data_IF_615353813897
#
_entry.id   IF_615353813897
#
_cell.length_a   1.000
_cell.length_b   1.000
_cell.length_c   1.000
_cell.angle_alpha   90.00
_cell.angle_beta   90.00
_cell.angle_gamma   90.00
#
_symmetry.space_group_name_H-M   'P 1'
#
loop_
_entity.id
_entity.type
_entity.pdbx_description
1 polymer ?
#
# COMPACT_ATOMS: atom_id res chain seq x y z
N UNK A 1 9.26 -25.06 -6.41
CA UNK A 1 10.45 -24.98 -6.27
C UNK A 1 11.09 -23.52 -6.50
N UNK A 2 11.97 -22.80 -5.63
CA UNK A 2 12.78 -21.49 -5.86
C UNK A 2 13.59 -21.96 -6.97
N UNK A 3 13.64 -20.93 -7.97
CA UNK A 3 14.37 -21.09 -9.41
C UNK A 3 15.54 -20.56 -8.10
N UNK A 4 16.84 -20.74 -8.59
CA UNK A 4 18.13 -20.57 -7.60
C UNK A 4 18.63 -19.41 -8.36
N UNK A 5 18.05 -17.62 -7.68
CA UNK A 5 18.32 -16.53 -7.84
C UNK A 5 19.25 -16.05 -7.60
N UNK A 6 20.49 -17.22 -7.33
CA UNK A 6 21.78 -16.74 -7.35
C UNK A 6 22.70 -15.72 -8.34
N UNK A 7 21.84 -16.17 -9.66
CA UNK A 7 22.11 -15.45 -11.00
C UNK A 7 22.11 -14.28 -10.87
N UNK A 8 21.39 -13.53 -9.93
CA UNK A 8 21.00 -11.85 -10.02
C UNK A 8 22.73 -11.35 -9.43
N UNK A 9 23.46 -12.04 -8.78
CA UNK A 9 24.72 -11.45 -8.07
C UNK A 9 26.20 -12.17 -9.24
N UNK A 10 25.63 -13.59 -9.06
CA UNK A 10 27.30 -14.33 -10.15
C UNK A 10 27.34 -13.51 -11.35
N UNK A 11 26.36 -12.97 -12.26
CA UNK A 11 26.93 -12.84 -13.47
C UNK A 11 26.87 -11.10 -13.33
N UNK A 12 27.12 -10.17 -12.29
CA UNK A 12 27.05 -8.91 -12.31
C UNK A 12 28.23 -8.34 -12.03
N UNK A 13 28.98 -7.12 -12.95
CA UNK A 13 30.15 -6.65 -12.83
C UNK A 13 30.01 -5.14 -12.49
N UNK A 14 30.19 -4.98 -11.26
CA UNK A 14 30.11 -3.37 -10.68
C UNK A 14 31.65 -2.57 -11.25
N UNK A 15 32.82 -2.98 -11.82
CA UNK A 15 33.68 -2.38 -12.40
C UNK A 15 33.73 -1.61 -13.68
N UNK A 16 32.62 -2.10 -14.47
CA UNK A 16 32.50 -0.88 -16.40
C UNK A 16 33.24 -1.90 -16.97
N UNK A 17 34.19 -2.72 -16.82
CA UNK A 17 34.85 -3.31 -17.30
C UNK A 17 34.61 -4.56 -18.01
N UNK A 18 33.92 -5.45 -17.25
CA UNK A 18 33.24 -6.17 -18.35
C UNK A 18 32.12 -6.42 -18.33
N UNK A 19 31.32 -6.55 -19.81
CA UNK A 19 30.31 -6.52 -19.62
C UNK A 19 29.54 -7.90 -18.62
N UNK A 20 28.23 -7.68 -18.33
CA UNK A 20 27.51 -8.73 -17.58
C UNK A 20 27.19 -9.64 -18.34
N UNK A 21 27.47 -11.03 -17.80
CA UNK A 21 26.69 -12.41 -18.70
C UNK A 21 25.71 -12.18 -19.20
N UNK A 22 25.50 -12.86 -20.23
CA UNK A 22 24.37 -13.05 -21.18
C UNK A 22 23.37 -13.46 -20.84
N UNK A 23 23.92 -14.50 -19.55
CA UNK A 23 23.07 -15.19 -18.60
C UNK A 23 22.11 -13.95 -17.78
N UNK A 24 23.11 -13.21 -17.01
CA UNK A 24 22.63 -11.89 -16.17
C UNK A 24 21.29 -10.93 -17.20
N UNK A 25 21.70 -10.92 -18.11
CA UNK A 25 21.12 -9.89 -19.08
C UNK A 25 19.92 -10.80 -19.43
N UNK A 26 19.76 -11.99 -19.79
CA UNK A 26 18.83 -12.51 -20.29
C UNK A 26 17.44 -12.64 -19.36
N UNK A 27 18.07 -13.13 -18.22
CA UNK A 27 17.20 -13.15 -16.42
C UNK A 27 16.73 -11.87 -16.00
N UNK A 28 17.72 -10.75 -16.43
CA UNK A 28 17.36 -9.81 -15.64
C UNK A 28 16.29 -9.19 -16.55
N UNK A 29 16.45 -9.61 -17.92
CA UNK A 29 15.26 -8.44 -18.90
C UNK A 29 13.73 -9.59 -18.77
N UNK A 30 13.74 -11.13 -18.33
CA UNK A 30 12.60 -11.78 -18.23
C UNK A 30 11.76 -11.06 -16.50
N UNK A 31 12.66 -11.07 -15.71
CA UNK A 31 11.94 -10.21 -14.18
C UNK A 31 12.10 -8.90 -14.49
N UNK A 32 12.51 -7.97 -15.20
CA UNK A 32 11.86 -6.86 -15.82
C UNK A 32 10.35 -7.17 -16.27
N UNK A 33 10.37 -7.79 -17.56
CA UNK A 33 8.68 -8.39 -18.01
C UNK A 33 7.90 -8.83 -17.24
N UNK A 34 8.28 -9.78 -16.29
CA UNK A 34 7.57 -10.42 -15.52
C UNK A 34 6.84 -8.85 -14.44
N UNK A 35 8.34 -8.49 -13.60
CA UNK A 35 7.57 -7.08 -13.28
C UNK A 35 6.09 -5.59 -13.78
N UNK A 36 6.81 -5.90 -14.89
CA UNK A 36 5.92 -5.14 -15.81
C UNK A 36 4.52 -5.89 -15.96
N UNK A 37 4.27 -7.44 -16.36
CA UNK A 37 3.29 -7.97 -16.51
C UNK A 37 2.32 -7.78 -15.43
N UNK A 38 2.77 -7.67 -14.59
CA UNK A 38 2.02 -7.68 -12.83
C UNK A 38 1.00 -6.35 -13.07
N UNK A 39 1.41 -5.52 -13.54
CA UNK A 39 0.95 -3.77 -13.31
C UNK A 39 0.49 -3.11 -14.36
N UNK A 40 -0.81 -2.79 -14.50
CA UNK A 40 -1.36 -1.51 -15.63
C UNK A 40 -0.67 -0.39 -15.55
N UNK A 41 0.25 0.02 -14.83
CA UNK A 41 1.11 1.16 -14.56
C UNK A 41 2.28 0.92 -15.45
N UNK A 42 2.73 1.91 -15.93
CA UNK A 42 3.84 2.30 -16.70
C UNK A 42 5.79 2.44 -15.62
N UNK A 43 5.17 2.21 -14.69
CA UNK A 43 6.55 2.12 -13.34
C UNK A 43 5.84 1.23 -12.56
N UNK A 44 7.33 0.64 -12.06
CA UNK A 44 7.33 -0.51 -10.77
C UNK A 44 8.54 -0.15 -9.92
N UNK A 45 8.34 -0.53 -8.71
CA UNK A 45 9.87 -0.20 -7.68
C UNK A 45 11.17 -0.42 -8.57
N UNK A 46 11.92 0.19 -8.29
CA UNK A 46 13.71 -0.19 -8.09
C UNK A 46 13.83 -0.88 -7.29
N UNK A 47 14.24 -2.56 -7.58
CA UNK A 47 14.89 -3.26 -6.57
C UNK A 47 16.42 -3.42 -7.02
N UNK A 48 16.81 -2.02 -7.60
CA UNK A 48 18.69 -1.84 -7.47
C UNK A 48 19.10 -1.12 -6.04
N UNK A 49 20.41 -1.75 -6.25
CA UNK A 49 21.00 -1.41 -4.89
C UNK A 49 20.90 0.24 -4.35
N UNK A 50 20.83 1.13 -5.29
CA UNK A 50 20.69 2.45 -4.94
C UNK A 50 18.97 2.47 -4.51
N UNK A 51 18.28 2.17 -4.55
CA UNK A 51 16.79 2.81 -4.40
C UNK A 51 16.16 2.05 -3.43
N UNK A 52 16.93 0.33 -3.56
CA UNK A 52 16.25 -0.40 -2.37
C UNK A 52 14.87 -0.85 -2.35
N UNK A 53 14.13 -1.03 -3.96
CA UNK A 53 12.38 -0.99 -3.59
C UNK A 53 11.76 0.42 -3.44
N UNK A 54 12.44 1.45 -3.02
CA UNK A 54 11.98 2.66 -2.67
C UNK A 54 10.71 3.54 -3.88
N UNK A 55 11.66 3.18 -4.90
CA UNK A 55 11.63 4.38 -6.01
C UNK A 55 10.26 3.37 -6.97
N UNK A 56 9.38 4.31 -7.43
CA UNK A 56 8.88 3.91 -8.60
C UNK A 56 9.41 4.52 -9.93
N UNK A 57 9.77 3.46 -10.52
CA UNK A 57 10.98 4.20 -12.18
C UNK A 57 9.81 3.14 -13.24
N UNK A 58 10.57 4.11 -14.62
CA UNK A 58 10.04 3.59 -15.49
C UNK A 58 10.23 2.11 -16.18
N UNK A 59 10.58 1.41 -17.12
CA UNK A 59 10.82 0.02 -17.88
C UNK A 59 12.90 0.78 -17.99
N UNK A 60 12.58 2.31 -18.79
CA UNK A 60 14.06 2.63 -19.42
C UNK A 60 15.00 2.61 -18.47
N UNK A 61 13.99 3.46 -17.34
CA UNK A 61 15.15 3.68 -15.89
C UNK A 61 15.25 2.57 -15.46
N UNK A 62 14.36 1.46 -15.20
CA UNK A 62 14.84 -0.13 -14.17
C UNK A 62 16.47 -0.99 -15.11
N UNK A 63 15.77 -0.62 -16.45
CA UNK A 63 17.05 -1.49 -17.35
C UNK A 63 18.49 -1.01 -17.11
N UNK A 64 18.63 0.72 -16.89
CA UNK A 64 19.62 1.72 -16.46
C UNK A 64 19.82 1.31 -15.20
N UNK A 65 18.98 1.21 -14.50
CA UNK A 65 19.21 1.66 -13.26
C UNK A 65 19.80 -0.27 -12.57
N UNK A 66 19.56 -1.14 -13.36
CA UNK A 66 19.62 -2.57 -12.67
C UNK A 66 21.27 -2.91 -13.41
N UNK A 67 21.61 -2.23 -14.53
CA UNK A 67 22.93 -2.14 -15.13
C UNK A 67 24.20 -1.37 -14.50
N UNK A 68 23.88 -0.32 -13.98
CA UNK A 68 24.00 0.75 -13.40
C UNK A 68 24.75 0.21 -11.50
N UNK A 69 23.76 -0.30 -10.78
CA UNK A 69 23.69 -0.45 -9.46
C UNK A 69 23.38 -1.97 -9.25
N UNK A 70 23.15 -2.85 -10.02
CA UNK A 70 22.68 -4.14 -9.82
C UNK A 70 21.51 -4.42 -9.09
N UNK A 71 21.19 -5.12 -8.63
CA UNK A 71 20.46 -5.66 -7.86
C UNK A 71 20.47 -5.38 -6.41
N UNK A 72 19.71 -5.16 -5.06
CA UNK A 72 19.86 -4.92 -3.62
C UNK A 72 20.19 -5.83 -3.58
N UNK A 73 21.38 -6.26 -2.03
CA UNK A 73 22.15 -7.46 -1.71
C UNK A 73 20.84 -8.23 -1.19
N UNK A 74 20.95 -9.35 -1.35
CA UNK A 74 19.48 -10.45 -0.22
C UNK A 74 18.05 -10.42 -1.05
N UNK A 75 18.16 -9.62 -2.24
CA UNK A 75 16.63 -9.81 -3.18
C UNK A 75 16.25 -10.86 -3.64
N UNK A 76 16.37 -11.85 -2.58
CA UNK A 76 16.17 -13.30 -3.65
C UNK A 76 14.81 -13.80 -3.30
N UNK A 77 13.54 -12.71 -2.64
CA UNK A 77 12.43 -13.25 -2.68
C UNK A 77 11.89 -12.00 -3.41
N UNK A 78 10.95 -11.89 -4.41
CA UNK A 78 10.49 -11.03 -5.29
C UNK A 78 9.39 -10.43 -4.36
N UNK A 79 9.35 -9.85 -3.45
CA UNK A 79 8.38 -9.72 -2.38
C UNK A 79 7.38 -8.39 -3.25
N UNK A 80 8.14 -7.73 -3.75
CA UNK A 80 7.30 -6.50 -4.58
C UNK A 80 7.55 -6.71 -5.89
N UNK A 81 7.45 -8.08 -6.78
CA UNK A 81 7.46 -8.06 -7.95
C UNK A 81 6.29 -9.35 -7.90
N UNK A 82 5.93 -9.51 -6.93
CA UNK A 82 4.40 -11.04 -7.14
C UNK A 82 5.07 -12.40 -6.37
N UNK A 83 6.13 -12.58 -6.13
CA UNK A 83 6.21 -13.60 -5.44
C UNK A 83 5.92 -13.67 -4.26
N UNK A 84 5.03 -14.80 -4.01
CA UNK A 84 4.73 -15.36 -1.95
C UNK A 84 5.66 -15.86 -0.93
N UNK A 85 6.39 -15.22 -0.24
CA UNK A 85 7.11 -16.00 0.92
C UNK A 85 6.24 -17.22 0.44
N UNK A 86 7.24 -18.33 0.73
CA UNK A 86 6.65 -19.77 0.81
C UNK A 86 6.81 -20.27 2.49
N UNK A 87 5.94 -19.96 2.95
CA UNK A 87 6.25 -20.26 4.44
C UNK A 87 6.31 -21.81 4.32
N UNK A 88 7.69 -21.96 4.33
CA UNK A 88 8.02 -23.87 4.79
C UNK A 88 6.85 -23.80 5.90
N UNK A 89 5.92 -24.69 6.13
CA UNK A 89 5.25 -25.42 6.79
C UNK A 89 6.36 -26.73 6.97
N UNK A 90 7.00 -26.49 7.95
CA UNK A 90 7.62 -28.01 8.15
C UNK A 90 6.41 -28.80 8.91
N UNK A 91 6.52 -30.09 7.95
CA UNK A 91 5.30 -31.28 8.26
C UNK A 91 6.69 -31.74 8.95
N UNK A 92 5.75 -31.44 10.63
CA UNK A 92 6.20 -32.35 11.61
C UNK A 92 4.89 -33.00 12.86
N UNK A 93 4.38 -33.77 12.74
CA UNK A 93 3.07 -34.49 13.78
C UNK A 93 2.18 -34.02 13.60
N UNK A 94 1.69 -34.98 13.32
CA UNK A 94 0.14 -35.50 13.41
C UNK A 94 -0.56 -34.83 14.80
N UNK A 95 -1.07 -34.06 15.49
CA UNK A 95 -1.85 -33.51 16.64
C UNK A 95 -2.79 -32.81 16.48
N UNK A 96 -3.96 -34.12 16.51
CA UNK A 96 -5.27 -33.28 16.86
C UNK A 96 -5.45 -32.12 17.37
N UNK A 97 -6.57 -32.06 16.53
CA UNK A 97 -7.28 -31.12 17.02
C UNK A 97 -8.00 -29.34 17.04
N UNK A 98 -9.00 -29.02 16.95
CA UNK A 98 -9.66 -27.72 16.40
C UNK A 98 -9.05 -26.49 15.59
N UNK A 99 -10.06 -26.29 14.74
CA UNK A 99 -10.00 -24.80 13.62
C UNK A 99 -9.59 -24.04 14.77
N UNK A 100 -8.89 -22.81 14.49
CA UNK A 100 -8.25 -21.82 15.09
C UNK A 100 -9.97 -21.16 15.23
N UNK A 101 -9.96 -21.09 16.73
CA UNK A 101 -11.30 -20.23 16.50
C UNK A 101 -10.39 -18.92 17.24
N UNK A 102 -11.00 -17.96 16.91
CA UNK A 102 -9.95 -16.76 17.48
C UNK A 102 -10.18 -16.08 18.37
N UNK A 103 -9.81 -16.83 19.42
CA UNK A 103 -9.57 -16.11 21.19
C UNK A 103 -8.71 -14.95 21.37
N UNK A 104 -8.84 -14.40 20.75
CA UNK A 104 -8.49 -12.74 20.86
C UNK A 104 -10.06 -12.15 21.53
N UNK A 105 -11.01 -12.76 21.17
CA UNK A 105 -12.32 -11.53 22.32
C UNK A 105 -12.21 -12.72 23.81
N UNK A 106 -11.67 -13.90 23.74
CA UNK A 106 -11.84 -14.54 25.36
C UNK A 106 -10.62 -13.84 25.76
N UNK A 107 -9.30 -13.78 25.15
CA UNK A 107 -7.88 -12.64 25.68
C UNK A 107 -8.89 -11.44 25.88
N UNK A 108 -9.23 -10.65 24.94
CA UNK A 108 -9.74 -9.24 25.08
C UNK A 108 -10.94 -9.12 26.68
N UNK A 109 -11.89 -10.25 26.64
CA UNK A 109 -13.04 -10.09 28.28
C UNK A 109 -12.16 -10.75 29.54
N UNK A 110 -11.19 -11.29 29.34
CA UNK A 110 -9.88 -11.45 30.59
C UNK A 110 -9.28 -10.26 30.67
N UNK A 111 -8.69 -9.54 29.96
CA UNK A 111 -8.03 -7.66 30.52
C UNK A 111 -9.06 -6.78 30.28
N UNK A 112 -10.46 -7.31 30.39
CA UNK A 112 -11.43 -6.00 30.82
C UNK A 112 -11.42 -5.49 32.35
N UNK A 113 -11.29 -6.90 33.18
CA UNK A 113 -11.18 -6.78 35.07
C UNK A 113 -9.83 -5.86 35.15
N UNK A 114 -8.65 -5.67 34.35
CA UNK A 114 -7.48 -5.35 34.52
C UNK A 114 -7.47 -4.21 33.97
N UNK A 115 -8.20 -3.35 33.12
CA UNK A 115 -8.40 -2.26 32.29
C UNK A 115 -9.25 -1.55 32.86
N UNK A 116 -10.28 -1.70 33.43
CA UNK A 116 -11.33 -0.81 34.10
C UNK A 116 -12.39 -0.22 32.57
N UNK A 117 -12.49 -0.77 31.75
CA UNK A 117 -12.80 -0.13 30.19
C UNK A 117 -14.24 0.28 30.77
N UNK A 118 -15.09 -0.39 31.74
CA UNK A 118 -16.81 -0.38 32.63
C UNK A 118 -16.44 1.23 33.18
N UNK A 119 -15.58 2.10 32.80
CA UNK A 119 -15.30 3.15 33.46
C UNK A 119 -16.78 3.95 32.79
N UNK A 120 -17.71 3.76 33.33
CA UNK A 120 -19.05 4.20 32.96
C UNK A 120 -18.95 5.78 33.49
N UNK A 121 -18.08 6.34 33.43
CA UNK A 121 -17.87 7.77 33.42
C UNK A 121 -18.97 8.54 31.99
N UNK A 122 -18.75 9.65 31.86
CA UNK A 122 -19.77 10.05 30.44
C UNK A 122 -18.86 10.45 29.94
N UNK A 123 -18.85 10.26 28.48
CA UNK A 123 -17.36 10.23 27.99
C UNK A 123 -16.95 11.47 27.80
N UNK A 124 -15.61 11.58 27.75
CA UNK A 124 -14.86 13.02 28.03
C UNK A 124 -15.58 14.10 26.77
N UNK A 125 -15.15 15.29 26.18
CA UNK A 125 -15.81 16.04 25.37
C UNK A 125 -15.11 15.98 24.28
N UNK A 126 -13.97 15.27 24.23
CA UNK A 126 -13.04 14.77 23.15
C UNK A 126 -13.57 13.65 22.45
N UNK A 127 -14.13 12.62 22.85
CA UNK A 127 -14.63 11.40 22.70
C UNK A 127 -16.15 11.94 22.15
N UNK A 128 -17.31 12.71 22.75
CA UNK A 128 -18.13 12.99 22.36
C UNK A 128 -18.35 13.70 20.46
N UNK A 129 -17.16 14.63 20.96
CA UNK A 129 -17.06 15.33 19.59
C UNK A 129 -16.46 14.28 18.26
N UNK A 130 -15.64 13.51 18.81
CA UNK A 130 -14.88 12.32 17.65
C UNK A 130 -16.47 11.70 17.37
N UNK A 131 -17.25 10.77 18.11
CA UNK A 131 -18.36 9.95 17.30
C UNK A 131 -19.05 11.41 16.70
N UNK A 132 -19.60 12.81 17.45
CA UNK A 132 -20.37 13.71 16.29
C UNK A 132 -19.94 13.40 14.88
N UNK A 133 -18.49 13.86 15.03
CA UNK A 133 -17.94 13.35 13.57
C UNK A 133 -17.47 12.40 12.45
N UNK A 134 -17.58 10.83 13.74
CA UNK A 134 -18.06 10.33 12.58
C UNK A 134 -19.41 9.94 12.12
N UNK A 135 -20.43 10.16 13.14
CA UNK A 135 -21.83 10.06 12.29
C UNK A 135 -21.89 11.35 11.25
N UNK A 136 -21.69 12.23 11.79
CA UNK A 136 -21.58 13.40 10.00
C UNK A 136 -21.34 12.88 9.24
N UNK A 137 -20.34 12.29 9.25
CA UNK A 137 -19.19 11.78 7.60
C UNK A 137 -20.19 10.63 7.36
N UNK A 138 -20.56 9.35 8.12
CA UNK A 138 -21.73 8.72 7.88
C UNK A 138 -22.84 8.79 7.06
N UNK A 139 -23.80 10.28 7.27
CA UNK A 139 -24.32 10.79 6.50
C UNK A 139 -24.73 11.09 5.26
N UNK A 140 -25.47 10.60 4.73
CA UNK A 140 -25.53 10.94 2.86
C UNK A 140 -24.96 12.82 2.60
N UNK A 141 -24.39 13.17 1.59
CA UNK A 141 -23.77 13.78 0.68
C UNK A 141 -24.66 14.48 0.03
N UNK A 142 -26.32 14.45 0.09
CA UNK A 142 -27.05 15.40 0.20
C UNK A 142 -28.40 14.27 0.25
N UNK A 143 -29.02 15.58 0.24
CA UNK A 143 -31.15 15.08 0.57
C UNK A 143 -31.27 13.69 -0.50
N UNK A 144 -31.00 13.78 -1.70
CA UNK A 144 -31.56 12.79 -3.00
C UNK A 144 -30.44 11.55 -3.38
N UNK A 145 -29.34 11.76 -2.40
CA UNK A 145 -28.10 10.72 -2.61
C UNK A 145 -28.09 9.50 -1.60
N UNK A 146 -27.89 8.66 -1.98
CA UNK A 146 -27.60 7.63 -0.88
C UNK A 146 -25.96 7.27 -0.48
N UNK A 147 -25.10 8.22 -1.24
CA UNK A 147 -23.84 7.56 -0.68
C UNK A 147 -23.59 8.92 0.35
N UNK A 148 -22.75 8.33 1.52
CA UNK A 148 -22.35 9.26 2.51
C UNK A 148 -20.96 10.02 2.14
N UNK A 149 -20.87 11.00 3.04
CA UNK A 149 -19.66 12.00 3.01
C UNK A 149 -18.70 11.22 2.39
N UNK A 150 -18.39 10.18 3.87
CA UNK A 150 -17.08 9.32 3.82
C UNK A 150 -17.34 8.52 2.94
N UNK A 151 -18.27 7.67 2.37
CA UNK A 151 -18.11 6.73 0.86
C UNK A 151 -17.66 7.78 -0.12
N UNK A 152 -18.16 9.10 0.03
CA UNK A 152 -17.68 9.92 -1.56
C UNK A 152 -15.89 10.19 -1.00
N UNK A 153 -15.78 10.23 -0.15
CA UNK A 153 -14.48 10.85 0.13
C UNK A 153 -13.55 9.84 0.06
N UNK A 154 -13.91 8.66 0.52
CA UNK A 154 -12.55 7.20 0.62
C UNK A 154 -12.66 7.15 -1.40
N UNK A 155 -13.61 7.16 -1.76
CA UNK A 155 -13.81 6.53 -3.52
C UNK A 155 -12.54 7.73 -3.96
N UNK A 156 -13.07 9.27 -3.60
CA UNK A 156 -12.20 9.94 -4.07
C UNK A 156 -10.82 9.89 -4.14
N UNK A 157 -10.17 9.33 -2.96
CA UNK A 157 -8.99 9.25 -2.45
C UNK A 157 -8.36 8.02 -3.10
N UNK A 158 -9.34 7.27 -2.99
CA UNK A 158 -8.93 5.60 -4.22
C UNK A 158 -8.61 6.12 -5.50
N UNK A 159 -8.98 6.80 -6.16
CA UNK A 159 -9.01 7.46 -7.40
C UNK A 159 -7.88 8.28 -7.62
N UNK A 160 -7.66 9.10 -6.76
CA UNK A 160 -6.17 9.92 -6.33
C UNK A 160 -4.94 8.87 -6.64
N UNK A 161 -5.08 7.51 -5.69
CA UNK A 161 -3.99 6.90 -5.31
C UNK A 161 -4.23 5.93 -6.94
N UNK A 162 -5.19 5.41 -7.07
CA UNK A 162 -5.22 4.73 -8.42
C UNK A 162 -4.51 4.99 -9.70
N UNK A 163 -4.82 6.66 -10.04
CA UNK A 163 -4.47 7.16 -11.39
C UNK A 163 -3.60 8.82 -10.78
N UNK A 164 -2.32 8.15 -9.57
CA UNK A 164 -1.30 8.78 -8.90
C UNK A 164 -1.80 10.89 -9.54
N UNK A 165 -2.96 11.34 -9.01
CA UNK A 165 -3.34 13.11 -9.35
C UNK A 165 -2.48 13.33 -8.39
N UNK A 166 -1.73 14.66 -8.89
CA UNK A 166 -0.68 15.04 -7.91
C UNK A 166 -1.50 16.28 -6.95
N UNK A 167 -1.12 16.70 -6.14
CA UNK A 167 -1.98 17.09 -4.60
C UNK A 167 -2.71 18.27 -5.43
N UNK A 168 -1.98 18.80 -6.30
CA UNK A 168 -2.39 19.71 -7.31
C UNK A 168 -3.78 19.93 -8.21
N UNK A 169 -3.49 18.98 -8.91
CA UNK A 169 -4.95 18.39 -9.40
C UNK A 169 -5.97 17.65 -9.29
N UNK A 170 -5.64 17.08 -7.96
CA UNK A 170 -6.58 16.75 -7.06
C UNK A 170 -7.31 17.81 -6.57
N UNK A 171 -6.79 18.97 -6.04
CA UNK A 171 -7.45 20.18 -5.02
C UNK A 171 -8.37 20.66 -6.24
N UNK A 172 -7.52 20.82 -7.12
CA UNK A 172 -8.10 21.74 -8.42
C UNK A 172 -9.64 20.88 -8.65
N UNK A 173 -9.56 19.80 -8.67
CA UNK A 173 -10.84 19.17 -8.84
C UNK A 173 -11.64 18.69 -7.94
N UNK A 174 -11.23 18.88 -6.68
CA UNK A 174 -12.48 18.94 -5.74
C UNK A 174 -12.91 20.37 -5.23
N UNK A 175 -11.71 21.34 -5.89
CA UNK A 175 -12.80 22.85 -5.93
C UNK A 175 -13.40 22.58 -6.96
N UNK A 176 -13.50 22.47 -7.72
CA UNK A 176 -14.69 22.58 -9.03
C UNK A 176 -15.57 21.79 -8.92
N UNK A 177 -15.85 20.83 -8.05
CA UNK A 177 -16.69 19.80 -7.85
C UNK A 177 -18.15 20.17 -6.60
N UNK A 178 -17.12 21.18 -5.84
CA UNK A 178 -17.43 22.34 -4.75
C UNK A 178 -18.14 23.69 -5.35
N UNK A 179 -17.48 24.06 -6.91
CA UNK A 179 -18.58 25.25 -7.21
C UNK A 179 -19.40 24.91 -7.77
N UNK A 180 -19.26 23.29 -8.27
CA UNK A 180 -20.26 22.67 -9.51
C UNK A 180 -22.01 22.74 -8.50
N UNK A 181 -21.29 22.06 -7.75
CA UNK A 181 -22.36 21.59 -6.33
C UNK A 181 -22.08 22.32 -5.11
N UNK A 182 -22.76 23.68 -4.81
CA UNK A 182 -22.53 24.01 -3.25
C UNK A 182 -22.89 23.17 -2.37
N UNK A 183 -24.41 22.50 -3.04
CA UNK A 183 -25.24 21.89 -1.99
C UNK A 183 -24.23 20.60 -1.23
N UNK A 184 -22.89 20.20 -1.69
CA UNK A 184 -21.95 19.35 -1.41
C UNK A 184 -21.32 19.34 -0.56
N UNK A 185 -20.82 20.75 -0.30
CA UNK A 185 -20.15 21.24 1.02
C UNK A 185 -20.43 22.20 1.68
N UNK A 186 -21.81 21.82 2.09
CA UNK A 186 -22.57 22.11 3.04
C UNK A 186 -22.69 21.45 4.74
N UNK A 187 -21.02 20.25 4.49
CA UNK A 187 -20.57 20.01 5.40
C UNK A 187 -19.42 20.77 5.90
N UNK A 188 -19.14 21.60 6.96
CA UNK A 188 -18.71 22.66 7.38
C UNK A 188 -17.12 21.81 7.59
N UNK A 189 -16.15 21.34 6.93
CA UNK A 189 -14.76 20.87 7.64
C UNK A 189 -14.01 20.19 6.33
N UNK A 190 -14.57 20.16 5.23
CA UNK A 190 -13.49 19.22 3.99
C UNK A 190 -12.65 20.66 3.92
N UNK A 191 -12.13 21.68 4.36
CA UNK A 191 -11.13 22.65 4.01
C UNK A 191 -10.15 22.34 5.16
N UNK A 192 -9.50 21.06 5.45
CA UNK A 192 -8.19 21.20 6.36
C UNK A 192 -7.04 21.62 5.41
N UNK A 193 -6.30 22.23 5.72
CA UNK A 193 -5.16 22.99 4.95
C UNK A 193 -4.89 23.85 3.50
N UNK A 194 -5.93 25.01 3.47
CA UNK A 194 -5.71 26.13 2.54
C UNK A 194 -5.36 27.31 3.46
N UNK A 195 -4.60 27.46 4.50
CA UNK A 195 -4.38 28.75 4.78
C UNK A 195 -3.43 28.39 6.04
N UNK A 196 -1.97 28.75 5.70
CA UNK A 196 -1.26 29.59 6.47
C UNK A 196 0.33 28.58 6.20
#
# INVERSE_FOLDING_TARGET
MADDRRWMYDGFDKTGGKTHSAEWRKKTQAFIDHAFSLTTHYRVRCPCNEHNNGKFVTREQLVRDLVDYGFMPSYETWTFHGEKETRVQTEGEAGDDSAGVDRMDEMLEALQPEFCLNSEGPPTKEVEEFFKLLQASEEPLHEHTKLSVLAFVTRLIAIKSKYFFSNKCFNDLVQLIGDAFPQLISCPRICISARG
#
